data_IF_949069206349
#
_entry.id   IF_949069206349
#
_cell.length_a   1.000
_cell.length_b   1.000
_cell.length_c   1.000
_cell.angle_alpha   90.00
_cell.angle_beta   90.00
_cell.angle_gamma   90.00
#
_symmetry.space_group_name_H-M   'P 1'
#
loop_
_entity.id
_entity.type
_entity.pdbx_description
1 polymer ?
#
# COMPACT_ATOMS: atom_id res chain seq x y z
N UNK A 1 12.97 -1.80 -19.27
CA UNK A 1 12.71 -1.17 -20.76
C UNK A 1 11.63 0.20 -20.29
N UNK A 2 11.52 0.45 -21.87
CA UNK A 2 11.18 2.43 -21.56
C UNK A 2 9.42 2.23 -21.26
N UNK A 3 8.97 2.46 -20.22
CA UNK A 3 7.85 2.04 -19.68
C UNK A 3 6.38 2.64 -20.74
N UNK A 4 6.94 3.74 -21.76
CA UNK A 4 6.14 4.71 -22.22
C UNK A 4 6.24 3.60 -23.83
N UNK A 5 6.69 2.69 -24.31
CA UNK A 5 6.77 2.03 -25.53
C UNK A 5 6.35 0.43 -25.24
N UNK A 6 6.90 0.41 -24.27
CA UNK A 6 6.79 -1.23 -23.62
C UNK A 6 8.14 -1.93 -24.13
N UNK A 7 9.15 -1.12 -24.55
CA UNK A 7 10.59 -1.84 -25.10
C UNK A 7 11.01 -1.89 -24.80
N UNK A 8 11.87 -3.61 -24.80
CA UNK A 8 12.96 -3.65 -23.81
C UNK A 8 14.39 -3.45 -24.28
N UNK A 9 15.19 -2.33 -23.50
CA UNK A 9 16.20 -1.30 -23.74
C UNK A 9 17.37 -2.24 -23.91
N UNK A 10 17.33 -3.23 -22.60
CA UNK A 10 18.55 -4.18 -21.90
C UNK A 10 18.00 -5.08 -21.40
N UNK A 11 18.38 -6.38 -21.65
CA UNK A 11 17.99 -7.43 -21.08
C UNK A 11 19.19 -8.40 -21.27
N UNK A 12 19.12 -8.89 -20.03
CA UNK A 12 20.21 -10.46 -19.42
C UNK A 12 19.49 -10.97 -19.07
N UNK A 13 19.54 -12.90 -19.40
CA UNK A 13 18.84 -13.62 -18.35
C UNK A 13 17.13 -13.27 -18.05
N UNK A 14 16.55 -12.28 -19.14
CA UNK A 14 15.42 -11.79 -18.58
C UNK A 14 14.42 -12.90 -18.43
N UNK A 15 14.56 -14.03 -19.12
CA UNK A 15 13.17 -15.08 -19.05
C UNK A 15 13.71 -16.34 -18.26
N UNK A 16 14.93 -15.89 -17.25
CA UNK A 16 14.69 -17.00 -16.52
C UNK A 16 14.23 -16.86 -15.08
N UNK A 17 13.53 -18.39 -14.82
CA UNK A 17 12.44 -18.95 -13.88
C UNK A 17 13.38 -18.19 -12.45
N UNK A 18 13.05 -17.36 -11.42
CA UNK A 18 14.01 -17.61 -10.63
C UNK A 18 12.40 -17.21 -9.47
N UNK A 19 13.00 -17.82 -8.03
CA UNK A 19 11.93 -17.05 -6.78
C UNK A 19 11.91 -15.55 -6.81
N UNK A 20 10.74 -15.06 -6.88
CA UNK A 20 10.40 -13.54 -7.04
C UNK A 20 10.62 -12.83 -5.22
N UNK A 21 10.62 -13.80 -4.77
CA UNK A 21 10.32 -13.58 -3.08
C UNK A 21 9.22 -11.63 -2.95
N UNK A 22 9.02 -10.91 -2.14
CA UNK A 22 7.98 -10.68 -2.09
C UNK A 22 7.97 -9.25 -3.40
N UNK A 23 8.84 -9.21 -4.85
CA UNK A 23 8.08 -9.07 -5.63
C UNK A 23 6.64 -9.54 -6.30
N UNK A 24 6.40 -10.76 -5.89
CA UNK A 24 4.91 -11.40 -5.93
C UNK A 24 3.95 -10.32 -5.06
N UNK A 25 3.99 -9.44 -4.03
CA UNK A 25 3.02 -8.04 -3.83
C UNK A 25 2.88 -7.72 -4.46
N UNK A 26 3.70 -7.11 -5.72
CA UNK A 26 2.91 -5.90 -6.91
C UNK A 26 1.62 -6.70 -7.29
N UNK A 27 1.88 -8.18 -7.81
CA UNK A 27 0.74 -9.35 -8.31
C UNK A 27 -0.52 -8.94 -6.62
N UNK A 28 -0.27 -8.88 -5.73
CA UNK A 28 -1.41 -9.03 -4.60
C UNK A 28 -2.41 -7.80 -4.65
N UNK A 29 -1.15 -7.01 -4.56
CA UNK A 29 -1.45 -5.17 -4.56
C UNK A 29 -2.45 -5.03 -6.40
N UNK A 30 -1.93 -5.74 -7.48
CA UNK A 30 -2.61 -5.54 -8.46
C UNK A 30 -3.86 -6.17 -8.50
N UNK A 31 -4.28 -7.22 -7.84
CA UNK A 31 -5.53 -7.83 -7.82
C UNK A 31 -6.31 -6.89 -7.08
N UNK A 32 -6.08 -6.59 -5.88
CA UNK A 32 -6.45 -5.84 -4.83
C UNK A 32 -6.96 -4.25 -5.42
N UNK A 33 -5.97 -3.55 -6.28
CA UNK A 33 -6.50 -2.44 -6.70
C UNK A 33 -7.92 -2.68 -7.96
N UNK A 34 -7.51 -4.23 -8.75
CA UNK A 34 -8.07 -4.15 -9.78
C UNK A 34 -9.73 -4.68 -8.82
N UNK A 35 -10.39 -5.08 -7.60
CA UNK A 35 -11.14 -5.41 -7.04
C UNK A 35 -11.72 -4.44 -6.67
N UNK A 36 -10.93 -3.08 -6.18
CA UNK A 36 -11.62 -1.94 -6.06
C UNK A 36 -11.86 -1.09 -7.30
N UNK A 37 -11.62 -1.12 -8.86
CA UNK A 37 -11.84 -0.58 -9.31
C UNK A 37 -13.16 -1.27 -9.89
N UNK A 38 -13.24 -2.54 -9.71
CA UNK A 38 -14.56 -3.28 -10.11
C UNK A 38 -15.76 -3.19 -8.95
N UNK A 39 -15.45 -2.06 -7.71
CA UNK A 39 -16.26 -2.08 -6.89
C UNK A 39 -17.02 -2.90 -6.20
N UNK A 40 -15.57 -4.13 -6.29
CA UNK A 40 -16.12 -5.83 -5.37
C UNK A 40 -15.74 -5.22 -3.70
N UNK A 41 -14.42 -4.40 -3.49
CA UNK A 41 -14.26 -3.58 -2.29
C UNK A 41 -13.95 -2.24 -2.16
N UNK A 42 -14.03 -1.45 -0.84
CA UNK A 42 -13.64 -0.22 -1.06
C UNK A 42 -12.85 -0.16 0.01
N UNK A 43 -12.01 1.22 -0.30
CA UNK A 43 -10.51 1.51 0.98
C UNK A 43 -11.12 1.04 2.18
N UNK A 44 -12.43 1.22 2.98
CA UNK A 44 -13.15 1.42 4.45
C UNK A 44 -13.50 -0.01 4.25
N UNK A 45 -13.47 -0.97 3.66
CA UNK A 45 -13.64 -2.27 3.65
C UNK A 45 -12.90 -2.62 5.19
N UNK A 46 -13.65 -3.84 5.74
CA UNK A 46 -12.56 -4.35 7.13
C UNK A 46 -12.27 -5.30 6.40
N UNK A 47 -11.19 -6.11 6.57
CA UNK A 47 -10.86 -7.90 5.90
C UNK A 47 -10.59 -8.03 7.47
N UNK A 48 -11.16 -9.14 8.03
CA UNK A 48 -10.40 -10.37 8.54
C UNK A 48 -9.40 -10.52 8.86
N UNK A 49 -8.50 -10.80 9.70
CA UNK A 49 -6.84 -11.57 9.75
C UNK A 49 -7.30 -12.75 10.48
N UNK A 50 -6.56 -13.94 9.22
CA UNK A 50 -7.08 -15.10 9.81
C UNK A 50 -5.79 -15.27 10.76
N UNK A 51 -5.82 -17.12 11.38
CA UNK A 51 -4.58 -17.33 11.87
C UNK A 51 -3.36 -17.82 11.30
N UNK A 52 -3.98 -18.06 10.14
CA UNK A 52 -2.99 -18.12 8.59
C UNK A 52 -1.89 -16.90 8.63
N UNK A 53 -2.50 -15.78 8.29
CA UNK A 53 -2.31 -15.09 8.31
C UNK A 53 -1.31 -13.48 9.39
N UNK A 54 -1.84 -13.87 10.56
CA UNK A 54 -1.14 -13.35 11.58
C UNK A 54 0.21 -14.30 12.36
N UNK A 55 -0.16 -15.45 11.76
CA UNK A 55 1.25 -16.80 12.17
C UNK A 55 2.43 -16.94 10.34
N UNK A 56 2.14 -16.05 9.59
CA UNK A 56 3.13 -15.33 8.87
C UNK A 56 4.55 -15.24 9.36
N UNK A 57 5.73 -15.66 8.77
CA UNK A 57 6.98 -15.03 9.24
C UNK A 57 7.18 -13.53 8.38
N UNK A 58 7.65 -13.21 9.36
CA UNK A 58 8.62 -11.53 9.00
C UNK A 58 9.28 -11.89 7.43
N UNK A 59 8.93 -10.55 6.91
CA UNK A 59 8.49 -8.78 6.88
C UNK A 59 7.13 -9.47 7.59
N UNK A 60 6.11 -8.39 8.45
CA UNK A 60 4.99 -8.86 8.72
C UNK A 60 4.47 -7.46 9.62
N UNK A 61 3.29 -7.00 10.02
CA UNK A 61 2.96 -5.77 10.73
C UNK A 61 2.17 -6.16 12.03
N UNK A 62 2.06 -7.47 12.25
CA UNK A 62 2.11 -7.68 13.37
C UNK A 62 0.31 -7.81 13.83
N UNK A 63 0.12 -7.89 12.90
CA UNK A 63 -1.86 -8.50 12.74
C UNK A 63 -2.05 -9.50 14.03
N UNK A 64 -3.41 -9.52 14.38
CA UNK A 64 -3.72 -10.42 15.47
C UNK A 64 -4.92 -11.55 14.42
N UNK A 65 -5.13 -12.89 14.89
CA UNK A 65 -6.05 -13.48 14.53
C UNK A 65 -7.32 -12.65 14.84
N UNK A 66 -8.44 -12.84 13.95
CA UNK A 66 -9.80 -11.97 14.32
C UNK A 66 -9.75 -10.61 14.24
N UNK A 67 -8.70 -9.92 14.20
CA UNK A 67 -8.54 -8.57 13.73
C UNK A 67 -9.25 -8.15 12.39
N UNK A 68 -9.92 -7.03 12.53
CA UNK A 68 -10.52 -5.96 11.79
C UNK A 68 -9.52 -5.06 11.24
N UNK A 69 -9.13 -5.27 9.91
CA UNK A 69 -8.53 -3.42 9.18
C UNK A 69 -8.75 -2.97 8.02
N UNK A 70 -8.91 -1.72 7.97
CA UNK A 70 -9.38 -1.31 6.55
C UNK A 70 -8.40 -1.65 5.62
N UNK A 71 -9.05 -2.30 4.51
CA UNK A 71 -8.34 -2.18 3.16
C UNK A 71 -7.38 -1.23 2.93
N UNK A 72 -7.24 0.21 3.10
CA UNK A 72 -6.17 1.69 2.94
C UNK A 72 -5.32 1.20 3.77
N UNK A 73 -5.50 0.44 4.82
CA UNK A 73 -3.77 0.46 5.55
C UNK A 73 -3.13 -1.32 5.24
N UNK A 74 -3.84 -1.97 4.86
CA UNK A 74 -3.49 -3.12 4.09
C UNK A 74 -2.90 -3.14 3.24
N UNK A 75 -3.39 -2.26 2.72
CA UNK A 75 -2.77 -1.62 1.22
C UNK A 75 -1.37 -0.94 1.04
N UNK A 76 -1.29 0.14 1.99
CA UNK A 76 -0.12 0.54 2.47
C UNK A 76 1.46 -0.27 3.52
N UNK A 77 0.61 -1.17 4.44
CA UNK A 77 1.47 -1.69 4.40
C UNK A 77 2.24 -3.00 3.53
N UNK A 78 1.56 -3.81 2.82
CA UNK A 78 1.49 -4.34 1.93
C UNK A 78 2.87 -3.83 0.48
N UNK A 79 2.19 -2.83 0.04
CA UNK A 79 3.20 -1.65 -0.76
C UNK A 79 4.59 -1.61 0.13
N UNK A 80 4.76 -0.62 1.24
CA UNK A 80 5.54 0.12 1.79
C UNK A 80 6.34 -0.82 2.45
N UNK A 81 5.66 -1.49 3.81
CA UNK A 81 6.58 -2.37 4.70
C UNK A 81 7.27 -3.94 3.89
N UNK A 82 5.99 -4.32 3.00
CA UNK A 82 6.44 -5.70 2.51
C UNK A 82 5.76 -6.58 3.34
N UNK A 83 4.83 -6.42 4.19
CA UNK A 83 4.28 -7.37 4.91
C UNK A 83 3.31 -8.26 4.74
N UNK A 84 3.94 -9.81 4.73
CA UNK A 84 3.92 -11.22 4.97
C UNK A 84 2.03 -11.26 5.11
N UNK A 85 1.71 -11.24 6.52
CA UNK A 85 0.29 -11.12 7.09
C UNK A 85 -0.67 -10.29 6.05
N UNK A 86 -0.64 -9.63 5.90
CA UNK A 86 -1.43 -8.52 5.07
C UNK A 86 -1.25 -9.13 4.11
N UNK A 87 -0.38 -9.45 2.93
CA UNK A 87 -0.31 -9.91 1.63
C UNK A 87 -1.50 -11.17 1.58
N UNK A 88 -1.27 -12.26 2.95
CA UNK A 88 -1.99 -13.64 2.71
C UNK A 88 -3.42 -12.92 2.86
N UNK A 89 -3.67 -11.97 4.04
CA UNK A 89 -5.13 -11.64 4.89
C UNK A 89 -5.84 -10.91 3.14
N UNK A 90 -5.07 -10.33 2.39
CA UNK A 90 -5.66 -9.40 1.78
C UNK A 90 -5.99 -10.74 0.36
N UNK A 91 -5.19 -11.74 0.18
CA UNK A 91 -5.59 -12.96 -0.28
C UNK A 91 -6.26 -13.51 -0.45
N UNK A 92 -6.99 -13.83 1.21
CA UNK A 92 -8.14 -14.86 1.52
C UNK A 92 -9.20 -13.61 1.43
N UNK A 93 -9.48 -12.68 1.69
CA UNK A 93 -10.69 -11.96 1.89
C UNK A 93 -11.00 -11.56 0.87
N UNK A 94 -10.25 -11.64 -0.82
CA UNK A 94 -10.29 -11.13 -1.85
C UNK A 94 -10.83 -12.54 -2.68
N UNK A 95 -10.40 -13.66 -2.31
CA UNK A 95 -10.91 -15.38 -2.89
C UNK A 95 -11.02 -16.12 -2.26
N UNK A 96 -11.43 -15.82 -0.87
CA UNK A 96 -11.81 -16.82 -0.04
C UNK A 96 -11.09 -17.92 0.55
N UNK A 97 -9.91 -18.23 -0.01
CA UNK A 97 -8.65 -18.82 0.54
C UNK A 97 -7.63 -18.38 -0.23
N UNK A 98 -6.24 -18.55 0.35
CA UNK A 98 -4.92 -18.66 -0.32
C UNK A 98 -4.70 -19.15 -1.39
N UNK A 99 -5.22 -20.30 -1.43
CA UNK A 99 -5.27 -21.12 -2.63
C UNK A 99 -5.91 -20.87 -3.88
N UNK A 100 -7.13 -20.18 -3.64
CA UNK A 100 -7.96 -19.80 -4.70
C UNK A 100 -7.33 -18.38 -4.78
N UNK A 101 -6.92 -17.60 -4.40
CA UNK A 101 -6.07 -16.58 -4.71
C UNK A 101 -5.05 -16.41 -5.50
N UNK A 102 -4.17 -17.46 -5.89
CA UNK A 102 -3.01 -17.85 -5.95
C UNK A 102 -2.64 -18.52 -7.36
N UNK A 103 -4.31 -19.01 -7.29
CA UNK A 103 -4.98 -19.34 -9.12
C UNK A 103 -5.10 -18.21 -9.70
N UNK A 104 -6.24 -17.47 -9.16
CA UNK A 104 -6.44 -16.01 -9.97
C UNK A 104 -5.03 -15.11 -10.11
N UNK A 105 -4.19 -15.29 -9.23
CA UNK A 105 -3.07 -14.65 -9.20
C UNK A 105 -2.36 -14.89 -10.68
N UNK A 106 -1.92 -16.38 -11.06
CA UNK A 106 -1.02 -17.14 -12.06
C UNK A 106 -2.06 -16.83 -13.35
N UNK A 107 -3.50 -17.10 -13.58
CA UNK A 107 -4.58 -16.65 -14.29
C UNK A 107 -4.38 -14.98 -14.50
N UNK A 108 -4.07 -13.84 -13.84
CA UNK A 108 -3.96 -12.61 -14.07
C UNK A 108 -2.66 -12.65 -14.83
N UNK A 109 -1.23 -13.19 -14.22
CA UNK A 109 -0.18 -13.11 -14.72
C UNK A 109 -0.53 -13.27 -16.16
N UNK A 110 -1.17 -14.37 -16.71
CA UNK A 110 -1.23 -15.02 -17.99
C UNK A 110 -1.81 -14.18 -19.06
N UNK A 111 -3.03 -13.21 -18.61
CA UNK A 111 -3.66 -12.07 -19.19
C UNK A 111 -3.21 -10.79 -19.25
N UNK A 112 -1.83 -10.54 -18.54
CA UNK A 112 -0.90 -9.78 -18.63
C UNK A 112 0.27 -9.99 -19.12
N UNK A 113 0.48 -11.47 -20.11
CA UNK A 113 1.31 -11.30 -21.46
C UNK A 113 2.69 -12.08 -19.64
N UNK A 114 2.56 -12.23 -18.79
CA UNK A 114 3.33 -12.80 -17.79
C UNK A 114 3.90 -13.98 -17.68
N UNK A 115 4.34 -14.85 -18.96
CA UNK A 115 3.95 -16.06 -19.84
C UNK A 115 5.23 -17.16 -18.64
N UNK A 116 6.03 -17.03 -17.60
CA UNK A 116 6.94 -17.25 -17.22
C UNK A 116 7.07 -16.92 -15.84
N UNK A 117 5.49 -16.80 -15.14
CA UNK A 117 5.33 -16.59 -13.88
C UNK A 117 4.12 -17.68 -13.90
N UNK A 118 4.89 -17.92 -11.92
CA UNK A 118 3.48 -18.85 -11.14
C UNK A 118 3.70 -18.28 -9.39
N UNK A 119 2.62 -18.18 -9.39
CA UNK A 119 2.03 -17.84 -7.80
C UNK A 119 1.86 -18.79 -7.41
N UNK A 120 2.33 -19.10 -6.09
CA UNK A 120 1.74 -20.23 -4.77
C UNK A 120 1.74 -19.48 -3.45
N UNK A 121 1.78 -18.37 -3.23
CA UNK A 121 1.25 -18.00 -2.29
C UNK A 121 1.35 -16.73 -2.52
N UNK A 122 0.79 -15.60 -1.75
CA UNK A 122 0.09 -14.17 -1.75
C UNK A 122 1.29 -13.31 -1.41
N UNK A 123 2.38 -13.89 -0.52
CA UNK A 123 3.61 -12.72 0.02
C UNK A 123 4.75 -13.16 -0.66
N UNK A 124 5.26 -14.28 -1.52
CA UNK A 124 6.30 -14.72 -2.06
C UNK A 124 7.88 -15.22 -1.04
N UNK A 125 7.58 -15.77 0.09
CA UNK A 125 7.89 -16.57 0.44
C UNK A 125 8.15 -17.75 -0.56
N UNK A 126 9.67 -18.61 0.06
CA UNK A 126 10.03 -19.62 -1.17
C UNK A 126 9.08 -20.51 -0.82
N UNK A 127 8.46 -20.87 -2.18
CA UNK A 127 8.01 -22.42 -1.91
C UNK A 127 8.12 -23.43 -3.15
N UNK A 128 7.90 -23.82 -3.63
CA UNK A 128 8.13 -25.09 -4.72
C UNK A 128 6.79 -25.09 -6.02
N UNK A 129 7.88 -24.48 -6.97
CA UNK A 129 6.61 -24.34 -8.18
C UNK A 129 6.43 -22.44 -8.20
N UNK A 130 6.93 -21.15 -7.17
CA UNK A 130 6.81 -20.46 -6.79
C UNK A 130 8.05 -19.61 -7.71
N UNK A 131 7.29 -18.88 -8.79
CA UNK A 131 8.02 -18.46 -9.85
C UNK A 131 8.24 -17.37 -10.56
N UNK A 132 9.18 -16.27 -11.00
CA UNK A 132 8.72 -15.18 -12.09
C UNK A 132 9.70 -15.24 -12.99
N UNK A 133 10.34 -14.12 -13.51
CA UNK A 133 11.09 -13.72 -14.34
C UNK A 133 11.59 -11.93 -14.13
N UNK A 134 12.90 -11.65 -14.88
CA UNK A 134 12.77 -9.74 -14.94
C UNK A 134 11.90 -9.23 -16.02
N UNK A 135 12.06 -10.04 -16.90
CA UNK A 135 10.99 -9.10 -18.08
C UNK A 135 9.16 -9.80 -17.71
N UNK A 136 8.99 -10.80 -16.82
CA UNK A 136 7.27 -10.24 -16.59
C UNK A 136 7.21 -9.37 -15.51
N UNK A 137 8.05 -9.35 -14.18
CA UNK A 137 8.22 -8.65 -13.07
C UNK A 137 8.30 -7.19 -14.10
N UNK A 138 8.95 -6.61 -14.69
CA UNK A 138 8.75 -5.48 -15.63
C UNK A 138 7.47 -4.97 -15.74
N UNK A 139 7.12 -6.13 -16.60
CA UNK A 139 5.85 -6.18 -17.32
C UNK A 139 5.04 -5.32 -16.04
N UNK A 140 4.68 -6.42 -15.42
CA UNK A 140 3.61 -6.54 -14.13
C UNK A 140 4.21 -4.24 -13.54
N UNK A 141 5.14 -4.26 -13.36
CA UNK A 141 5.54 -2.65 -12.77
C UNK A 141 4.78 -1.79 -13.77
N UNK A 142 4.90 -2.08 -15.11
CA UNK A 142 4.32 -1.07 -16.12
C UNK A 142 2.86 -1.26 -16.09
N UNK A 143 1.92 -2.46 -15.76
CA UNK A 143 0.60 -1.83 -15.89
C UNK A 143 0.33 -1.77 -14.28
N UNK A 144 1.19 -1.88 -12.92
CA UNK A 144 0.96 -1.17 -11.55
C UNK A 144 0.62 0.11 -12.01
N UNK A 145 1.73 1.03 -12.64
CA UNK A 145 1.84 2.29 -13.76
C UNK A 145 0.30 2.79 -14.57
N UNK A 146 0.18 2.06 -15.10
CA UNK A 146 -0.44 2.21 -16.26
C UNK A 146 -2.21 2.24 -16.13
N UNK A 147 -2.33 1.08 -15.14
CA UNK A 147 -3.82 0.75 -15.04
C UNK A 147 -4.06 1.29 -13.91
N UNK A 148 -3.27 1.34 -12.52
CA UNK A 148 -3.75 2.36 -11.10
C UNK A 148 -2.74 3.36 -11.09
N UNK A 149 -2.52 4.44 -11.89
CA UNK A 149 -1.66 5.52 -11.51
C UNK A 149 -2.22 5.95 -10.03
N UNK A 150 -3.30 6.23 -9.59
CA UNK A 150 -3.90 6.84 -8.51
C UNK A 150 -3.54 6.04 -6.88
N UNK A 151 -2.93 4.70 -7.34
CA UNK A 151 -2.72 3.96 -6.12
C UNK A 151 -0.98 3.94 -6.03
N UNK A 152 -0.47 3.93 -7.54
CA UNK A 152 1.05 4.20 -7.83
C UNK A 152 1.81 4.96 -6.90
N UNK A 153 1.35 6.07 -6.17
CA UNK A 153 2.02 6.41 -5.46
C UNK A 153 2.80 5.90 -3.96
N UNK A 154 2.05 4.95 -3.69
CA UNK A 154 2.11 3.85 -2.19
C UNK A 154 3.38 3.66 -2.60
N UNK A 155 4.30 3.71 -4.20
CA UNK A 155 5.58 2.97 -3.83
C UNK A 155 6.59 3.78 -3.88
N UNK A 156 6.47 5.16 -3.89
CA UNK A 156 7.31 6.45 -3.92
C UNK A 156 6.94 6.59 -2.31
N UNK A 157 6.73 6.01 -1.18
CA UNK A 157 6.73 6.80 -0.22
C UNK A 157 7.68 6.38 0.42
N UNK A 158 8.56 6.82 1.61
CA UNK A 158 9.51 6.58 2.40
C UNK A 158 8.88 6.03 3.74
N UNK A 159 7.33 6.33 3.90
CA UNK A 159 6.96 5.52 4.63
C UNK A 159 5.44 6.16 5.26
N UNK A 160 4.26 5.17 5.88
CA UNK A 160 2.96 5.03 5.86
C UNK A 160 2.34 5.10 7.13
N UNK A 161 1.49 5.06 7.29
CA UNK A 161 0.10 5.42 8.66
C UNK A 161 -0.18 3.67 7.81
N UNK A 162 -0.37 2.56 8.81
CA UNK A 162 -0.90 1.31 9.13
C UNK A 162 -1.77 0.79 9.94
N UNK A 163 -2.26 1.92 10.03
CA UNK A 163 -3.22 2.12 11.52
C UNK A 163 -2.59 1.20 12.83
N UNK A 164 -1.97 -0.01 13.20
CA UNK A 164 -1.36 -0.07 14.13
C UNK A 164 -0.09 0.44 14.50
N UNK A 165 0.78 1.03 13.51
CA UNK A 165 2.23 1.31 13.38
C UNK A 165 2.24 2.05 11.77
N UNK A 166 3.13 2.88 12.28
CA UNK A 166 3.88 3.71 11.43
C UNK A 166 5.13 2.95 10.79
N UNK A 167 4.96 2.97 9.38
CA UNK A 167 6.13 1.76 8.84
C UNK A 167 6.49 2.45 7.74
N UNK A 168 8.18 1.55 7.99
CA UNK A 168 9.59 2.34 6.98
C UNK A 168 9.28 1.54 5.61
N UNK A 169 9.51 2.70 4.54
CA UNK A 169 9.43 1.59 3.03
C UNK A 169 10.86 0.71 2.97
N UNK A 170 10.68 -0.74 2.54
CA UNK A 170 11.81 -1.77 2.36
C UNK A 170 12.54 -0.93 1.19
N UNK A 171 12.25 -0.26 0.29
CA UNK A 171 12.84 0.62 -0.59
C UNK A 171 13.25 1.68 -0.70
N UNK A 172 14.01 2.68 1.00
CA UNK A 172 13.79 3.74 1.08
C UNK A 172 15.27 4.37 0.40
N UNK A 173 16.12 3.33 0.72
CA UNK A 173 17.00 3.64 0.33
C UNK A 173 17.78 4.07 -1.19
N UNK A 174 17.04 3.05 -1.97
CA UNK A 174 16.76 3.30 -3.56
C UNK A 174 16.22 4.52 -3.97
N UNK A 175 15.28 4.88 -3.24
CA UNK A 175 14.16 6.12 -3.57
C UNK A 175 15.27 7.43 -3.27
N UNK A 176 15.56 7.62 -1.71
CA UNK A 176 16.26 8.48 -1.56
C UNK A 176 17.81 9.07 -2.30
N UNK A 177 18.42 7.65 -2.72
CA UNK A 177 19.66 7.84 -3.16
C UNK A 177 19.64 8.14 -4.83
N UNK A 178 18.25 7.91 -5.79
CA UNK A 178 18.57 7.41 -7.40
C UNK A 178 17.72 8.50 -7.53
N UNK A 179 17.84 9.84 -8.28
CA UNK A 179 17.40 10.80 -8.90
C UNK A 179 15.93 10.40 -10.06
N UNK A 180 14.83 11.14 -9.90
CA UNK A 180 13.82 10.24 -10.40
C UNK A 180 12.92 8.89 -9.83
N UNK A 181 13.44 8.42 -8.69
CA UNK A 181 13.00 7.21 -8.58
C UNK A 181 12.01 7.22 -8.24
N UNK A 182 10.64 6.46 -7.92
CA UNK A 182 9.55 6.53 -7.85
C UNK A 182 8.60 5.17 -7.41
N UNK A 183 9.21 4.11 -7.67
CA UNK A 183 9.38 2.66 -7.64
C UNK A 183 9.86 1.67 -7.61
N UNK A 184 9.93 0.45 -7.73
CA UNK A 184 8.30 -0.30 -7.17
C UNK A 184 8.34 -1.13 -6.20
N UNK A 185 8.95 -2.17 -6.02
CA UNK A 185 9.19 -3.40 -5.15
C UNK A 185 10.66 -3.69 -4.75
N UNK A 186 10.90 -4.10 -3.40
CA UNK A 186 12.13 -4.40 -3.23
C UNK A 186 11.49 -6.52 -2.74
N UNK A 187 12.33 -7.43 -2.78
CA UNK A 187 12.41 -8.58 -2.13
C UNK A 187 13.61 -9.35 -2.41
N UNK A 188 13.35 -10.21 -1.14
CA UNK A 188 14.45 -11.32 -0.32
C UNK A 188 14.03 -12.56 0.33
N UNK A 189 14.55 -13.66 0.04
CA UNK A 189 14.52 -14.99 0.66
C UNK A 189 16.17 -15.32 0.52
N UNK A 190 16.73 -16.20 1.21
CA UNK A 190 18.21 -16.50 1.22
C UNK A 190 18.13 -17.96 -0.59
N UNK A 191 17.08 -17.66 -0.92
CA UNK A 191 17.33 -18.85 -2.34
C UNK A 191 16.91 -17.57 -3.53
N UNK A 192 15.95 -16.89 -2.98
CA UNK A 192 15.56 -15.71 -4.27
C UNK A 192 16.97 -14.28 -4.80
N UNK A 193 17.90 -14.45 -3.51
CA UNK A 193 18.69 -13.00 -3.29
C UNK A 193 18.46 -12.35 -2.84
N UNK A 194 18.64 -10.93 -3.67
CA UNK A 194 17.83 -9.67 -2.78
C UNK A 194 17.70 -9.11 -4.85
N UNK A 195 16.08 -9.11 -4.72
CA UNK A 195 15.81 -8.52 -5.69
C UNK A 195 15.24 -6.83 -5.75
N UNK A 196 14.85 -6.50 -6.94
CA UNK A 196 14.42 -4.86 -6.99
C UNK A 196 13.65 -4.91 -8.38
N UNK A 197 12.48 -5.00 -8.17
CA UNK A 197 11.86 -3.86 -9.84
C UNK A 197 11.80 -2.36 -9.31
N UNK A 198 12.30 -1.54 -10.39
CA UNK A 198 12.41 -0.14 -9.56
C UNK A 198 11.68 0.88 -10.91
N UNK A 199 11.29 1.58 -10.87
CA UNK A 199 10.86 2.50 -11.89
C UNK A 199 11.74 4.20 -11.91
N UNK A 200 12.29 5.11 -12.33
CA UNK A 200 12.42 6.13 -12.05
C UNK A 200 12.11 6.98 -13.93
N UNK A 201 12.14 8.74 -13.17
CA UNK A 201 11.45 8.95 -14.55
C UNK A 201 12.88 10.37 -14.28
N UNK A 202 12.99 10.50 -16.08
CA UNK A 202 13.82 11.83 -16.18
C UNK A 202 12.94 12.68 -17.06
N UNK A 203 12.80 14.12 -17.07
CA UNK A 203 11.75 14.63 -17.77
C UNK A 203 10.32 14.17 -18.04
N UNK A 204 10.67 13.97 -19.63
CA UNK A 204 9.33 13.17 -20.07
C UNK A 204 9.80 11.30 -20.42
N UNK A 205 10.89 10.44 -20.05
CA UNK A 205 11.59 9.98 -20.24
C UNK A 205 11.16 8.97 -18.87
N UNK A 206 10.43 7.50 -19.21
CA UNK A 206 10.03 6.96 -18.07
C UNK A 206 10.85 5.27 -18.39
N UNK A 207 11.93 4.81 -17.18
CA UNK A 207 12.34 3.04 -17.44
C UNK A 207 12.16 2.46 -16.20
N UNK A 208 11.59 1.11 -16.54
CA UNK A 208 11.26 0.44 -15.51
C UNK A 208 13.01 -0.71 -15.45
N UNK A 209 13.10 -0.99 -14.29
CA UNK A 209 14.49 -1.97 -14.38
C UNK A 209 14.12 -3.15 -13.50
N UNK A 210 14.33 -3.85 -13.95
CA UNK A 210 14.22 -5.10 -12.59
C UNK A 210 15.52 -6.20 -12.87
N UNK A 211 16.19 -6.49 -11.68
CA UNK A 211 16.80 -7.05 -11.12
C UNK A 211 16.74 -7.93 -9.97
N UNK A 212 16.67 -9.68 -10.17
CA UNK A 212 16.80 -10.53 -9.73
C UNK A 212 18.44 -11.45 -8.88
N UNK A 213 18.43 -11.88 -7.72
CA UNK A 213 19.39 -12.55 -7.82
C UNK A 213 20.37 -12.12 -7.45
N UNK A 214 20.47 -10.46 -6.37
CA UNK A 214 22.03 -9.52 -6.06
C UNK A 214 22.11 -10.18 -4.53
N UNK A 215 23.24 -10.19 -4.48
CA UNK A 215 24.30 -10.53 -3.23
C UNK A 215 23.97 -10.03 -1.91
N UNK A 216 23.86 -8.24 -2.25
CA UNK A 216 23.67 -7.28 -1.17
C UNK A 216 22.28 -6.17 -1.72
N UNK A 217 21.78 -5.99 -0.61
CA UNK A 217 21.02 -5.03 -0.85
C UNK A 217 21.83 -3.64 -1.77
N UNK A 218 23.01 -2.86 -1.39
CA UNK A 218 23.94 -2.38 -2.02
C UNK A 218 24.34 -2.46 -3.56
N UNK A 219 24.93 -3.67 -3.42
CA UNK A 219 25.31 -4.39 -4.91
C UNK A 219 23.81 -4.27 -5.90
N UNK A 220 22.63 -4.29 -5.24
CA UNK A 220 21.56 -5.10 -5.95
C UNK A 220 20.96 -3.22 -6.65
N UNK A 221 21.33 -2.63 -5.40
CA UNK A 221 20.92 -0.73 -5.89
C UNK A 221 22.15 -0.52 -6.64
N UNK A 222 23.15 -1.04 -6.51
CA UNK A 222 24.17 -0.10 -7.62
C UNK A 222 23.80 -0.85 -9.16
N UNK A 223 23.56 -2.04 -9.21
CA UNK A 223 23.27 -2.70 -10.36
C UNK A 223 22.05 -1.92 -11.03
N UNK A 224 20.79 -1.74 -10.35
CA UNK A 224 20.09 -0.95 -10.43
C UNK A 224 20.00 0.19 -11.53
N UNK A 225 20.93 0.82 -10.48
CA UNK A 225 21.07 2.99 -10.66
C UNK A 225 22.21 2.86 -11.85
N UNK A 226 22.59 1.93 -12.08
CA UNK A 226 23.80 1.37 -13.22
C UNK A 226 22.96 1.02 -14.53
N UNK A 227 21.68 0.10 -14.25
CA UNK A 227 21.09 -0.35 -15.38
C UNK A 227 20.15 0.93 -15.87
N UNK A 228 19.47 1.84 -15.43
CA UNK A 228 18.86 2.77 -15.39
C UNK A 228 19.67 4.18 -15.90
N UNK A 229 20.77 4.49 -15.32
CA UNK A 229 21.93 5.43 -15.91
C UNK A 229 21.94 5.17 -17.33
N UNK A 230 22.49 4.19 -17.81
CA UNK A 230 23.14 3.46 -18.97
C UNK A 230 22.20 3.42 -20.27
N UNK A 231 20.83 3.63 -19.79
CA UNK A 231 19.89 3.61 -20.62
C UNK A 231 19.08 4.54 -20.93
N UNK A 232 18.93 5.23 -19.77
CA UNK A 232 18.16 6.60 -19.80
C UNK A 232 18.41 7.74 -21.09
N UNK A 233 20.01 7.72 -21.75
CA UNK A 233 20.38 8.41 -22.66
C UNK A 233 20.35 7.63 -23.93
N UNK A 234 20.22 6.24 -23.83
CA UNK A 234 19.37 5.24 -25.46
C UNK A 234 18.06 5.13 -25.86
N UNK A 235 17.12 5.63 -24.92
CA UNK A 235 15.44 6.18 -25.03
C UNK A 235 15.57 7.52 -25.88
N UNK A 236 14.82 7.44 -26.94
CA UNK A 236 14.62 8.42 -27.26
C UNK A 236 14.07 9.91 -26.76
N UNK A 237 13.74 10.57 -26.79
CA UNK A 237 13.24 12.16 -26.05
C UNK A 237 11.64 11.90 -26.26
N UNK A 238 11.35 11.84 -27.22
CA UNK A 238 9.93 11.65 -28.20
C UNK A 238 9.57 10.04 -28.48
N UNK A 239 8.33 9.68 -28.52
CA UNK A 239 7.74 8.53 -28.37
C UNK A 239 5.98 8.56 -28.58
N UNK A 240 5.72 7.75 -29.24
CA UNK A 240 3.98 7.64 -29.03
C UNK A 240 4.08 6.32 -28.01
N UNK A 241 3.67 6.97 -27.14
CA UNK A 241 3.19 6.47 -26.14
C UNK A 241 2.14 5.37 -26.29
N UNK A 242 2.29 3.85 -25.51
CA UNK A 242 1.56 2.94 -26.15
C UNK A 242 1.20 2.17 -24.91
N UNK A 243 0.08 2.77 -24.11
CA UNK A 243 -0.20 2.21 -22.47
C UNK A 243 -0.27 0.52 -23.10
N UNK A 244 -0.34 -0.33 -22.50
CA UNK A 244 -0.38 -1.71 -21.87
C UNK A 244 -1.97 -2.19 -22.28
N UNK A 245 -2.21 -3.27 -23.03
CA UNK A 245 -3.55 -3.59 -22.83
C UNK A 245 -4.38 -4.00 -21.65
N UNK A 246 -5.37 -3.52 -21.18
CA UNK A 246 -6.31 -4.28 -20.20
C UNK A 246 -6.28 -5.61 -20.08
N UNK A 247 -6.05 -6.20 -19.23
CA UNK A 247 -6.25 -7.47 -19.07
C UNK A 247 -7.28 -8.46 -19.40
N UNK A 248 -7.66 -9.02 -20.56
CA UNK A 248 -8.71 -10.02 -20.35
C UNK A 248 -9.05 -10.98 -19.47
N UNK A 249 -9.59 -10.80 -18.36
CA UNK A 249 -9.59 -12.02 -17.19
C UNK A 249 -11.47 -11.97 -17.57
N UNK A 250 -11.80 -13.59 -17.55
CA UNK A 250 -13.32 -13.68 -17.40
C UNK A 250 -13.03 -13.87 -15.56
N UNK A 251 -14.01 -13.15 -15.12
CA UNK A 251 -13.83 -12.80 -13.83
C UNK A 251 -15.78 -13.62 -13.44
N UNK A 252 -15.74 -14.62 -12.66
CA UNK A 252 -17.13 -14.78 -12.19
C UNK A 252 -17.06 -14.50 -11.07
N UNK A 253 -17.54 -13.62 -10.69
CA UNK A 253 -17.83 -12.12 -9.55
C UNK A 253 -19.02 -13.56 -9.18
N UNK A 254 -18.58 -14.14 -7.94
CA UNK A 254 -19.66 -14.51 -6.76
C UNK A 254 -19.82 -13.21 -6.15
N UNK A 255 -20.86 -12.26 -6.48
CA UNK A 255 -20.76 -11.66 -5.28
C UNK A 255 -21.29 -11.96 -3.79
N UNK A 256 -20.04 -11.38 -3.30
CA UNK A 256 -20.62 -11.08 -1.82
C UNK A 256 -21.59 -10.70 -1.34
N UNK A 257 -22.54 -11.40 -1.09
CA UNK A 257 -24.01 -10.99 -0.32
C UNK A 257 -23.77 -9.66 0.66
N UNK A 258 -23.08 -8.94 1.14
CA UNK A 258 -23.40 -8.02 1.79
C UNK A 258 -24.79 -8.07 2.28
N UNK A 259 -25.23 -8.79 3.42
CA UNK A 259 -26.61 -8.67 3.80
C UNK A 259 -26.24 -6.73 4.34
N UNK A 260 -27.18 -6.12 3.71
CA UNK A 260 -27.53 -4.94 3.93
C UNK A 260 -28.38 -4.85 5.14
N UNK A 261 -27.43 -4.97 6.50
CA UNK A 261 -28.04 -4.17 7.42
C UNK A 261 -29.36 -3.49 7.29
N UNK A 262 -30.51 -3.47 7.26
CA UNK A 262 -31.34 -2.32 6.93
C UNK A 262 -30.94 -1.36 7.81
N UNK A 263 -30.50 0.08 7.64
CA UNK A 263 -30.86 0.87 8.51
C UNK A 263 -32.37 1.38 8.70
N UNK A 264 -32.48 1.69 10.35
CA UNK A 264 -33.77 2.10 10.61
C UNK A 264 -33.82 3.27 10.40
N UNK A 265 -34.86 3.91 8.83
CA UNK A 265 -34.82 5.24 8.16
C UNK A 265 -36.44 4.85 8.42
N UNK A 266 -37.18 4.74 9.27
CA UNK A 266 -38.37 5.21 9.99
C UNK A 266 -38.25 6.40 10.08
N UNK A 267 -38.95 7.58 9.48
CA UNK A 267 -39.22 9.29 10.31
C UNK A 267 -40.45 8.86 11.34
N UNK A 268 -40.25 8.77 12.29
CA UNK A 268 -41.42 8.36 12.80
C UNK A 268 -42.00 9.85 13.27
N UNK A 269 -43.36 10.76 12.46
CA UNK A 269 -43.63 11.89 12.87
C UNK A 269 -44.06 12.00 14.19
N UNK A 270 -43.06 12.63 15.09
CA UNK A 270 -43.22 13.20 16.18
C UNK A 270 -44.50 14.18 16.30
N UNK A 271 -45.08 14.09 16.89
CA UNK A 271 -46.55 14.71 17.35
C UNK A 271 -46.43 15.38 18.63
N UNK A 272 -45.74 16.55 18.48
CA UNK A 272 -45.48 17.48 19.70
C UNK A 272 -47.02 17.65 20.29
N UNK A 273 -47.22 17.20 21.17
CA UNK A 273 -48.68 17.67 22.47
C UNK A 273 -48.25 18.06 23.21
N UNK A 274 -48.78 19.94 23.01
CA UNK A 274 -48.30 20.57 24.35
C UNK A 274 -49.43 20.17 24.98
N UNK A 275 -48.48 19.82 26.42
CA UNK A 275 -49.56 20.12 27.43
C UNK A 275 -49.36 21.69 27.87
N UNK A 276 -50.79 22.07 27.92
CA UNK A 276 -50.56 23.13 29.42
C UNK A 276 -50.67 23.13 30.49
N UNK A 277 -49.71 24.09 31.28
CA UNK A 277 -49.64 23.69 32.47
C UNK A 277 -50.52 24.01 32.97
N UNK A 278 -51.06 23.62 34.48
CA UNK A 278 -52.07 23.82 35.45
C UNK A 278 -51.31 25.30 35.83
N UNK A 279 -51.99 26.24 36.33
CA UNK A 279 -52.24 27.47 37.11
C UNK A 279 -51.65 27.17 38.61
N UNK A 280 -51.01 27.82 39.08
CA UNK A 280 -50.09 28.20 40.29
C UNK A 280 -51.09 28.34 41.38
N UNK A 281 -51.45 27.47 41.85
CA UNK A 281 -51.68 28.01 43.48
C UNK A 281 -51.55 28.58 44.53
N UNK A 282 -52.37 29.50 45.18
CA UNK A 282 -51.19 30.50 46.11
C UNK A 282 -50.72 30.20 47.44
N UNK A 283 -49.74 30.63 47.96
CA UNK A 283 -49.18 30.88 49.06
C UNK A 283 -49.58 30.57 50.33
N UNK A 284 -49.07 29.76 51.61
CA UNK A 284 -49.31 30.28 53.10
C UNK A 284 -48.51 30.96 53.27
N UNK A 285 -48.13 32.04 54.05
CA UNK A 285 -47.62 32.47 54.43
C UNK A 285 -47.17 32.53 56.18
N UNK A 286 -45.36 32.42 56.71
CA UNK A 286 -45.17 32.14 58.10
C UNK A 286 -44.80 30.87 58.59
N UNK A 287 -43.43 31.32 59.18
CA UNK A 287 -42.39 31.58 60.21
C UNK A 287 -41.77 31.06 60.38
N UNK A 288 -40.59 32.04 60.36
CA UNK A 288 -39.08 31.92 61.42
C UNK A 288 -38.31 30.78 61.84
N UNK A 289 -37.30 30.99 61.76
CA UNK A 289 -35.51 30.40 62.23
C UNK A 289 -34.50 30.19 61.41
N UNK A 290 -33.21 31.27 61.55
CA UNK A 290 -31.74 30.90 61.47
C UNK A 290 -31.70 30.54 63.12
N UNK A 291 -30.53 29.77 62.84
CA UNK A 291 -29.07 30.18 62.42
C UNK A 291 -27.70 29.48 62.59
N UNK A 292 -26.83 29.80 61.75
CA UNK A 292 -25.41 29.71 61.58
C UNK A 292 -24.64 27.96 62.06
N UNK A 293 -23.68 28.05 61.14
CA UNK A 293 -22.26 27.47 61.64
C UNK A 293 -21.86 26.40 60.75
N UNK A 294 -20.50 27.05 60.86
CA UNK A 294 -19.02 26.28 60.70
C UNK A 294 -18.71 24.92 59.46
N UNK A 295 -17.80 25.61 59.01
CA UNK A 295 -16.56 24.00 58.43
C UNK A 295 -15.73 23.83 59.81
N UNK A 296 -14.44 23.18 59.68
CA UNK A 296 -14.08 22.61 58.91
C UNK A 296 -13.49 21.48 58.39
N UNK A 297 -12.11 21.03 57.47
CA UNK A 297 -10.72 20.20 57.85
C UNK A 297 -11.16 19.22 57.05
N UNK A 298 -9.76 18.18 56.76
CA UNK A 298 -8.68 17.80 57.34
C UNK A 298 -8.16 17.22 55.64
N UNK A 299 -7.32 17.61 54.80
CA UNK A 299 -5.49 17.55 55.07
C UNK A 299 -5.13 16.12 55.38
N UNK A 300 -4.44 15.56 53.99
CA UNK A 300 -3.14 14.51 53.91
C UNK A 300 -2.79 14.75 52.86
N UNK A 301 -1.86 15.91 52.45
CA UNK A 301 -0.73 15.20 52.42
C UNK A 301 0.16 13.85 52.50
N UNK A 302 0.78 13.76 51.41
CA UNK A 302 2.18 13.68 51.68
C UNK A 302 3.49 13.26 50.33
N UNK A 303 4.25 13.67 50.45
CA UNK A 303 5.31 14.27 49.39
C UNK A 303 6.36 12.97 49.76
N UNK A 304 7.01 13.07 48.78
CA UNK A 304 8.40 12.47 48.61
C UNK A 304 8.22 10.87 48.06
N UNK A 305 9.40 10.47 47.59
CA UNK A 305 10.99 11.06 47.12
C UNK A 305 11.26 10.27 45.54
N UNK A 306 12.87 10.99 45.57
CA UNK A 306 13.50 10.77 44.15
C UNK A 306 14.23 9.00 43.86
N UNK A 307 15.20 9.19 42.79
CA UNK A 307 15.74 9.28 41.69
C UNK A 307 16.95 7.88 42.50
N UNK A 308 17.33 7.42 41.28
CA UNK A 308 18.42 7.94 40.12
C UNK A 308 18.96 7.11 38.95
N UNK A 309 19.25 8.01 38.30
CA UNK A 309 19.78 7.18 36.91
C UNK A 309 21.61 7.02 37.26
N UNK A 310 22.18 5.71 36.43
CA UNK A 310 23.59 6.40 36.32
C UNK A 310 24.13 6.81 34.94
N UNK A 311 25.39 7.56 35.15
CA UNK A 311 25.70 7.62 34.15
C UNK A 311 27.40 7.24 33.88
N UNK A 312 28.18 6.13 32.87
CA UNK A 312 28.97 6.40 32.17
C UNK A 312 30.80 5.78 32.81
N UNK A 313 31.08 5.17 31.93
CA UNK A 313 33.13 5.29 31.70
C UNK A 313 33.86 4.66 32.07
N UNK A 314 34.93 3.52 31.47
CA UNK A 314 35.64 3.48 31.68
C UNK A 314 36.38 3.47 29.92
N UNK A 315 37.78 3.77 29.64
CA UNK A 315 38.54 4.23 28.97
C UNK A 315 39.54 2.97 27.91
N UNK A 316 39.96 3.33 27.04
CA UNK A 316 41.36 2.77 26.74
C UNK A 316 41.48 1.71 25.01
N UNK A 317 41.27 3.08 23.90
CA UNK A 317 42.80 3.02 23.17
C UNK A 317 43.58 2.16 22.08
N UNK A 318 43.40 2.65 20.95
CA UNK A 318 44.61 3.79 20.35
C UNK A 318 44.57 3.85 18.79
N UNK A 319 45.46 4.61 18.67
CA UNK A 319 45.54 5.38 17.51
C UNK A 319 44.73 5.98 16.35
N UNK A 320 44.78 7.10 16.03
CA UNK A 320 44.31 7.79 14.66
C UNK A 320 45.61 8.31 13.64
N UNK A 321 46.51 8.26 12.64
CA UNK A 321 45.75 10.04 12.46
C UNK A 321 45.75 10.22 11.54
N UNK A 322 44.53 11.61 10.88
CA UNK A 322 44.77 12.92 10.06
C UNK A 322 44.84 12.32 8.53
N UNK A 323 43.94 13.35 8.13
CA UNK A 323 43.25 14.54 8.44
C UNK A 323 42.89 15.28 6.75
N UNK A 324 42.27 16.50 6.72
CA UNK A 324 41.91 17.43 5.79
C UNK A 324 40.09 17.13 4.73
N UNK A 325 39.33 17.68 4.96
CA UNK A 325 39.32 19.51 5.80
C UNK A 325 37.84 19.37 5.07
N UNK A 326 36.50 19.89 5.73
CA UNK A 326 35.96 21.14 5.82
C UNK A 326 35.57 21.75 4.90
N UNK A 327 34.03 21.66 4.71
CA UNK A 327 33.02 23.59 4.21
C UNK A 327 31.77 22.92 4.85
N UNK A 328 31.19 23.91 5.93
CA UNK A 328 29.94 24.10 6.29
C UNK A 328 29.28 24.62 4.85
N UNK A 329 28.07 23.99 5.04
CA UNK A 329 26.71 24.84 4.78
C UNK A 329 25.54 24.54 5.94
N UNK A 330 24.75 25.61 6.96
CA UNK A 330 24.27 25.45 7.64
C UNK A 330 22.59 25.48 7.26
N UNK A 331 21.34 24.44 7.71
CA UNK A 331 20.47 25.11 7.57
C UNK A 331 19.39 25.97 7.07
N UNK A 332 18.55 25.71 6.21
CA UNK A 332 17.06 26.51 6.94
C UNK A 332 15.92 25.99 6.79
N UNK A 333 15.17 25.64 7.99
CA UNK A 333 13.79 24.88 7.87
C UNK A 333 12.82 25.76 7.94
N UNK A 334 11.67 25.71 7.25
CA UNK A 334 9.96 26.37 7.64
C UNK A 334 9.43 25.32 6.75
N UNK A 335 8.05 25.85 7.21
CA UNK A 335 7.04 24.63 7.67
C UNK A 335 5.71 24.10 6.59
N UNK A 336 5.16 22.79 7.01
CA UNK A 336 4.06 22.40 6.28
C UNK A 336 3.00 23.45 6.03
N UNK A 337 2.72 23.04 4.17
CA UNK A 337 1.55 23.88 4.14
C UNK A 337 1.22 22.13 2.73
N UNK A 338 -0.31 22.05 3.03
CA UNK A 338 -1.09 21.05 2.12
C UNK A 338 -0.22 21.65 0.54
N UNK A 339 -0.12 20.77 -0.19
CA UNK A 339 -0.02 20.99 -2.07
C UNK A 339 -0.51 19.38 -2.58
N UNK A 340 -1.49 19.19 -3.41
CA UNK A 340 -1.76 18.49 -3.95
C UNK A 340 -0.53 18.34 -5.41
N UNK A 341 0.42 17.22 -5.51
CA UNK A 341 1.21 17.03 -6.41
C UNK A 341 0.41 16.39 -7.25
N UNK A 342 0.06 16.72 -8.54
CA UNK A 342 -0.94 15.55 -9.26
C UNK A 342 0.33 14.89 -10.39
N UNK A 343 0.14 14.10 -10.15
CA UNK A 343 0.24 12.97 -11.31
C UNK A 343 0.01 13.77 -12.58
N UNK A 344 1.45 13.91 -13.55
CA UNK A 344 0.33 14.48 -14.59
C UNK A 344 -0.17 13.13 -15.69
N UNK A 345 -1.46 12.99 -15.72
CA UNK A 345 -2.05 11.81 -16.50
C UNK A 345 -2.11 12.76 -17.96
N UNK A 346 -2.48 12.05 -19.29
CA UNK A 346 -2.96 12.63 -20.46
C UNK A 346 -4.51 11.91 -20.18
N UNK A 347 -5.03 12.75 -20.58
CA UNK A 347 -6.32 13.18 -21.07
C UNK A 347 -7.42 11.50 -21.63
N UNK A 348 -8.46 11.69 -20.68
CA UNK A 348 -9.24 10.26 -21.25
C UNK A 348 -10.10 10.78 -22.42
N UNK A 349 -9.77 10.06 -23.42
CA UNK A 349 -10.58 10.40 -24.83
C UNK A 349 -11.92 9.51 -24.10
N UNK A 350 -13.45 10.45 -23.95
CA UNK A 350 -14.51 9.66 -23.98
C UNK A 350 -15.11 9.29 -25.32
N UNK A 351 -14.82 7.97 -25.99
CA UNK A 351 -15.97 7.35 -26.79
C UNK A 351 -16.14 5.77 -26.75
N UNK A 352 -16.90 5.18 -25.48
CA UNK A 352 -17.20 3.66 -26.19
C UNK A 352 -18.19 3.70 -25.61
N UNK A 353 -19.36 4.18 -25.63
CA UNK A 353 -20.48 3.21 -25.98
C UNK A 353 -21.01 3.22 -27.19
N UNK A 354 -20.88 1.76 -27.55
CA UNK A 354 -21.34 0.74 -28.58
C UNK A 354 -22.98 1.12 -27.80
N UNK A 355 -23.95 0.76 -29.33
CA UNK A 355 -24.88 0.99 -29.48
C UNK A 355 -25.68 -0.69 -29.44
N UNK A 356 -26.70 -0.72 -28.71
CA UNK A 356 -27.67 -1.98 -28.71
C UNK A 356 -28.33 -2.18 -29.50
N UNK A 357 -27.90 -3.45 -30.68
CA UNK A 357 -28.66 -3.76 -31.48
C UNK A 357 -29.74 -4.88 -30.96
N UNK A 358 -30.61 -4.36 -31.49
CA UNK A 358 -31.96 -4.62 -31.11
C UNK A 358 -32.36 -5.72 -32.07
N UNK A 359 -32.65 -6.93 -31.77
CA UNK A 359 -33.24 -8.25 -32.34
C UNK A 359 -34.79 -7.89 -33.11
N UNK A 360 -34.46 -8.10 -34.63
CA UNK A 360 -35.43 -8.32 -35.54
C UNK A 360 -35.44 -9.78 -36.09
N UNK A 361 -36.57 -10.58 -35.68
CA UNK A 361 -37.18 -11.53 -36.05
C UNK A 361 -38.48 -11.14 -36.49
N UNK A 362 -39.50 -11.87 -37.41
CA UNK A 362 -40.37 -11.87 -38.06
C UNK A 362 -40.76 -10.67 -38.99
N UNK A 363 -41.59 -11.13 -40.18
CA UNK A 363 -41.95 -12.25 -41.13
C UNK A 363 -42.67 -11.74 -42.38
N UNK A 364 -42.63 -12.61 -43.13
CA UNK A 364 -43.67 -12.40 -44.09
C UNK A 364 -43.49 -11.47 -45.75
N UNK A 365 -43.49 -11.58 -46.87
CA UNK A 365 -43.09 -10.97 -48.15
C UNK A 365 -42.11 -12.05 -49.36
#
# INVERSE_FOLDING_TARGET
MDARTGEAIYQQNANTRLHPASLTKMMTLYMTFSAIERGEVRLDSKFTISRKAANEPPSKLGLRAGQEIELRYLIRAAAVKSANDVATALGENLAGSEEEFTRQMTQMARALGMNNTQFRNAHGLTSKGHYSTAQDMSLLGRHLFYDFPQYYNLFSRRSADASIARVAATNRRFLDDYDGADGIKTGYTRAAGFNLTASAQRGNKRLIATVFGGTSTAQRNQTVAKLLDDNFPRIPDRVRETPPQAPQVRTVSRRAQVTASAAATRPEPHRMVLQASRAPTARPAGLAGAPEGDAPSRADRLALDSSPRPDSRADLGTSAPNATSATDIRAKGHPSALALGASSRPGVNPRAQSPILASANDRDG
#
